data_IF_787849131457
#
_entry.id   IF_787849131457
#
_cell.length_a   1.000
_cell.length_b   1.000
_cell.length_c   1.000
_cell.angle_alpha   90.00
_cell.angle_beta   90.00
_cell.angle_gamma   90.00
#
_symmetry.space_group_name_H-M   'P 1'
#
loop_
_entity.id
_entity.type
_entity.pdbx_description
1 polymer ?
#
# COMPACT_ATOMS: atom_id res chain seq x y z
N UNK A 1 0.87 -3.51 -1.81
CA UNK A 1 1.30 -4.40 -3.00
C UNK A 1 0.48 -5.37 -3.56
N UNK A 2 -0.67 -6.64 -2.56
CA UNK A 2 -2.12 -6.93 -3.55
C UNK A 2 -2.87 -6.16 -4.42
N UNK A 3 -3.13 -4.95 -4.35
CA UNK A 3 -3.80 -4.35 -5.23
C UNK A 3 -2.71 -3.79 -6.59
N UNK A 4 -1.73 -3.45 -5.95
CA UNK A 4 -1.21 -3.01 -7.09
C UNK A 4 -0.55 -4.20 -8.24
N UNK A 5 0.00 -5.55 -7.58
CA UNK A 5 0.42 -6.72 -8.46
C UNK A 5 -1.22 -7.49 -9.00
N UNK A 6 -2.54 -7.21 -8.80
CA UNK A 6 -3.45 -7.17 -9.18
C UNK A 6 -4.01 -6.33 -10.73
N UNK A 7 -3.56 -5.32 -10.32
CA UNK A 7 -3.84 -3.91 -11.38
C UNK A 7 -2.48 -3.79 -12.70
N UNK A 8 -1.65 -4.37 -11.96
CA UNK A 8 -0.40 -4.81 -13.23
C UNK A 8 -1.02 -6.04 -14.20
N UNK A 9 -1.32 -7.19 -12.92
CA UNK A 9 -1.88 -8.62 -14.23
C UNK A 9 -3.07 -8.20 -14.62
N UNK A 10 -4.10 -7.48 -14.63
CA UNK A 10 -5.20 -6.71 -15.67
C UNK A 10 -4.28 -6.03 -16.48
N UNK A 11 -3.45 -5.20 -16.08
CA UNK A 11 -2.72 -4.24 -17.21
C UNK A 11 -1.74 -5.38 -18.56
N UNK A 12 -1.95 -6.58 -17.81
CA UNK A 12 -0.93 -7.31 -18.62
C UNK A 12 -1.79 -7.78 -19.57
N UNK A 13 -2.78 -8.34 -19.44
CA UNK A 13 -3.78 -9.15 -19.92
C UNK A 13 -4.16 -8.20 -21.12
N UNK A 14 -4.59 -7.09 -21.06
CA UNK A 14 -4.75 -5.81 -22.08
C UNK A 14 -3.29 -5.38 -22.87
N UNK A 15 -2.16 -5.73 -22.22
CA UNK A 15 -1.27 -5.23 -23.20
C UNK A 15 -0.14 -5.78 -22.83
N UNK A 16 0.20 -7.23 -23.14
CA UNK A 16 1.37 -8.25 -22.99
C UNK A 16 2.32 -8.16 -23.30
N UNK A 17 2.62 -7.16 -24.39
CA UNK A 17 4.21 -6.75 -24.56
C UNK A 17 4.67 -5.67 -23.95
N UNK A 18 3.81 -4.67 -23.13
CA UNK A 18 4.07 -3.99 -22.09
C UNK A 18 4.41 -4.06 -20.52
N UNK A 19 4.51 -5.63 -20.19
CA UNK A 19 3.79 -5.73 -18.94
C UNK A 19 5.24 -6.82 -18.76
N UNK A 20 6.26 -7.04 -19.55
CA UNK A 20 7.76 -7.54 -18.97
C UNK A 20 8.66 -6.83 -18.13
N UNK A 21 8.74 -8.12 -17.40
CA UNK A 21 10.07 -7.67 -16.02
C UNK A 21 9.37 -7.27 -14.52
N UNK A 22 7.95 -7.09 -14.75
CA UNK A 22 7.49 -7.36 -13.44
C UNK A 22 7.21 -8.55 -12.89
N UNK A 23 7.66 -8.82 -11.52
CA UNK A 23 8.18 -9.69 -10.23
C UNK A 23 7.03 -9.47 -9.47
N UNK A 24 5.94 -10.58 -9.17
CA UNK A 24 5.38 -10.29 -8.18
C UNK A 24 5.96 -11.27 -6.75
N UNK A 25 6.38 -10.38 -5.85
CA UNK A 25 7.26 -10.63 -4.60
C UNK A 25 5.85 -10.42 -3.42
N UNK A 26 4.54 -10.59 -3.77
CA UNK A 26 3.47 -10.68 -2.70
C UNK A 26 3.57 -11.67 -1.54
N UNK A 27 4.00 -13.39 -2.05
CA UNK A 27 4.12 -14.43 -1.25
C UNK A 27 5.21 -13.89 -0.19
N UNK A 28 6.50 -13.37 -1.02
CA UNK A 28 7.41 -13.02 -0.58
C UNK A 28 7.17 -11.96 0.98
N UNK A 29 6.88 -10.73 0.90
CA UNK A 29 6.07 -9.58 1.85
C UNK A 29 5.24 -10.55 2.79
N UNK A 30 4.34 -11.29 2.26
CA UNK A 30 3.19 -11.87 3.62
C UNK A 30 4.27 -13.05 4.62
N UNK A 31 4.91 -13.90 3.76
CA UNK A 31 6.10 -14.02 4.85
C UNK A 31 6.88 -13.39 6.27
N UNK A 32 7.46 -12.25 5.48
CA UNK A 32 8.11 -11.11 6.37
C UNK A 32 7.45 -10.51 7.25
N UNK A 33 6.11 -10.45 6.84
CA UNK A 33 5.01 -9.80 7.76
C UNK A 33 4.73 -10.42 8.74
N UNK A 34 4.22 -11.53 8.14
CA UNK A 34 4.05 -12.79 9.25
C UNK A 34 4.64 -13.07 10.22
N UNK A 35 6.41 -12.99 9.68
CA UNK A 35 7.57 -13.15 10.81
C UNK A 35 7.58 -12.37 11.67
N UNK A 36 7.11 -10.83 11.26
CA UNK A 36 7.23 -10.12 12.36
C UNK A 36 5.42 -9.95 13.52
N UNK A 37 4.51 -10.39 13.67
CA UNK A 37 3.88 -10.52 13.76
C UNK A 37 3.48 -11.87 14.71
N UNK A 38 4.67 -12.60 14.25
CA UNK A 38 5.08 -13.61 15.59
C UNK A 38 6.30 -13.21 15.99
N UNK A 39 6.69 -12.57 16.25
CA UNK A 39 8.02 -12.26 17.29
C UNK A 39 7.31 -12.23 18.48
N UNK A 40 7.96 -12.22 19.40
CA UNK A 40 8.12 -12.49 20.64
C UNK A 40 8.54 -11.17 20.85
N UNK A 41 8.38 -10.71 22.43
CA UNK A 41 8.74 -9.31 22.88
C UNK A 41 10.25 -8.92 22.87
N UNK A 42 11.23 -10.01 23.65
CA UNK A 42 12.86 -10.15 23.28
C UNK A 42 12.87 -10.36 21.62
N UNK A 43 11.97 -10.76 20.92
CA UNK A 43 12.52 -10.92 19.31
C UNK A 43 12.78 -9.79 19.03
N UNK A 44 11.48 -8.89 18.91
CA UNK A 44 11.36 -7.54 18.57
C UNK A 44 12.70 -6.27 18.68
N UNK A 45 12.81 -6.79 20.46
CA UNK A 45 14.16 -5.55 20.98
C UNK A 45 14.88 -5.93 19.66
N UNK A 46 15.60 -6.89 18.94
CA UNK A 46 16.46 -7.43 18.52
C UNK A 46 16.56 -7.22 16.57
N UNK A 47 15.59 -7.97 16.79
CA UNK A 47 14.99 -8.36 15.10
C UNK A 47 14.13 -7.37 14.22
N UNK A 48 13.63 -6.82 15.27
CA UNK A 48 11.95 -5.95 14.52
C UNK A 48 13.19 -5.19 13.30
N UNK A 49 13.92 -4.33 13.28
CA UNK A 49 14.40 -3.04 12.47
C UNK A 49 14.90 -3.78 11.11
N UNK A 50 15.54 -4.55 11.58
CA UNK A 50 16.22 -5.67 9.78
C UNK A 50 15.33 -6.23 9.29
N UNK A 51 13.84 -7.06 9.92
CA UNK A 51 12.84 -7.41 9.15
C UNK A 51 12.35 -6.34 8.76
N UNK A 52 11.72 -4.98 9.32
CA UNK A 52 11.33 -4.16 8.71
C UNK A 52 12.09 -3.56 7.71
N UNK A 53 13.37 -3.28 7.70
CA UNK A 53 14.36 -2.75 6.63
C UNK A 53 14.23 -4.15 5.58
N UNK A 54 13.87 -5.17 5.12
CA UNK A 54 14.26 -6.06 4.38
C UNK A 54 12.50 -6.08 3.67
N UNK A 55 11.00 -5.75 4.56
CA UNK A 55 9.65 -5.80 3.97
C UNK A 55 9.71 -4.60 3.30
N UNK A 56 10.35 -3.62 3.70
CA UNK A 56 10.41 -1.74 3.00
C UNK A 56 11.26 -2.03 1.18
N UNK A 57 12.30 -2.96 1.77
CA UNK A 57 13.27 -2.92 0.57
C UNK A 57 12.10 -3.55 -0.48
N UNK A 58 11.42 -4.91 -0.54
CA UNK A 58 10.62 -5.70 -1.15
C UNK A 58 9.78 -4.91 -1.61
N UNK A 59 9.17 -3.90 -0.41
CA UNK A 59 7.79 -3.28 -1.30
C UNK A 59 7.91 -2.32 -2.00
N UNK A 60 9.53 -1.46 -1.89
CA UNK A 60 9.95 -0.60 -2.90
C UNK A 60 10.40 -1.35 -4.15
N UNK A 61 10.86 -2.14 -4.00
CA UNK A 61 11.10 -3.00 -5.26
C UNK A 61 10.07 -3.52 -6.55
N UNK A 62 8.88 -3.88 -5.77
CA UNK A 62 7.83 -3.64 -6.18
C UNK A 62 6.75 -2.71 -6.85
N UNK A 63 6.63 -1.54 -6.14
CA UNK A 63 6.17 -0.13 -6.39
C UNK A 63 7.25 0.27 -7.51
N UNK A 64 8.71 0.36 -7.54
CA UNK A 64 9.71 0.66 -8.66
C UNK A 64 9.04 -0.11 -9.65
N UNK A 65 8.82 -1.43 -9.89
CA UNK A 65 8.95 -1.95 -11.21
C UNK A 65 7.59 -1.81 -11.54
N UNK A 66 6.04 -1.62 -10.91
CA UNK A 66 5.02 -1.00 -10.99
C UNK A 66 4.83 0.65 -12.09
N UNK A 67 6.17 1.13 -11.37
CA UNK A 67 6.00 2.20 -12.00
C UNK A 67 6.57 2.40 -13.55
N UNK A 68 8.07 1.54 -13.30
CA UNK A 68 8.30 1.18 -14.90
C UNK A 68 7.44 0.76 -15.91
N UNK A 69 6.40 -0.24 -15.19
CA UNK A 69 5.72 -0.92 -16.22
C UNK A 69 4.16 0.11 -16.65
N UNK A 70 4.39 1.42 -15.81
CA UNK A 70 3.00 2.27 -16.23
C UNK A 70 4.37 3.02 -17.42
N UNK A 71 5.55 3.12 -17.03
CA UNK A 71 6.10 4.14 -18.44
C UNK A 71 6.46 3.36 -19.02
N UNK A 72 6.76 2.49 -19.18
CA UNK A 72 6.51 1.24 -20.41
C UNK A 72 5.78 1.52 -21.66
N UNK A 73 4.32 1.22 -20.82
CA UNK A 73 2.82 0.92 -21.47
C UNK A 73 2.42 2.20 -21.94
N UNK A 74 2.85 3.12 -21.47
CA UNK A 74 2.27 4.83 -21.76
C UNK A 74 3.16 5.08 -23.30
N UNK A 75 3.66 4.24 -23.95
CA UNK A 75 4.64 4.27 -25.49
C UNK A 75 4.23 3.53 -26.35
N UNK A 76 3.51 2.45 -25.71
CA UNK A 76 2.70 1.46 -26.75
C UNK A 76 1.53 2.12 -27.22
N UNK A 77 1.92 2.10 -28.58
CA UNK A 77 0.99 2.77 -29.61
C UNK A 77 -0.30 1.81 -30.30
N UNK A 78 -1.22 2.10 -30.72
CA UNK A 78 -2.29 1.01 -31.36
C UNK A 78 -3.43 0.11 -31.16
N UNK A 79 -3.42 0.40 -29.99
CA UNK A 79 -5.18 0.39 -29.19
C UNK A 79 -6.13 0.70 -29.53
N UNK A 80 -6.95 0.47 -30.15
CA UNK A 80 -8.22 0.63 -30.26
C UNK A 80 -8.91 2.17 -29.34
N UNK A 81 -9.66 3.16 -29.08
CA UNK A 81 -9.68 4.18 -28.51
C UNK A 81 -10.55 3.75 -26.83
N UNK A 82 -11.62 2.65 -27.26
CA UNK A 82 -12.04 2.04 -25.70
C UNK A 82 -11.20 1.33 -25.28
N UNK A 83 -10.40 0.47 -25.57
CA UNK A 83 -9.36 0.05 -25.02
C UNK A 83 -8.26 1.08 -24.40
N UNK A 84 -7.76 1.86 -24.88
CA UNK A 84 -6.99 2.48 -24.83
C UNK A 84 -7.60 3.83 -23.75
N UNK A 85 -8.66 3.86 -23.18
CA UNK A 85 -9.58 4.50 -21.72
C UNK A 85 -9.04 3.45 -20.92
N UNK A 86 -9.32 2.26 -20.94
CA UNK A 86 -9.35 1.18 -20.18
C UNK A 86 -8.11 1.00 -19.63
N UNK A 87 -7.09 0.85 -20.52
CA UNK A 87 -5.87 1.11 -19.85
C UNK A 87 -4.86 2.27 -19.66
N UNK A 88 -5.83 3.36 -19.49
CA UNK A 88 -5.00 4.99 -19.04
C UNK A 88 -6.04 5.02 -17.57
N UNK A 89 -6.87 4.12 -17.47
CA UNK A 89 -7.68 3.88 -15.72
C UNK A 89 -6.85 2.95 -15.31
N UNK A 90 -5.94 2.07 -15.66
CA UNK A 90 -5.46 1.08 -15.02
C UNK A 90 -3.85 1.53 -14.76
N UNK A 91 -3.55 2.25 -15.65
CA UNK A 91 -2.17 3.10 -15.61
C UNK A 91 -2.44 4.57 -14.18
N UNK A 92 -3.51 5.08 -14.33
CA UNK A 92 -3.80 6.20 -13.48
C UNK A 92 -4.00 5.56 -11.91
N UNK A 93 -4.58 4.00 -11.82
CA UNK A 93 -5.00 3.43 -10.78
C UNK A 93 -3.53 2.72 -10.23
N UNK A 94 -2.74 2.36 -10.82
CA UNK A 94 -1.54 1.89 -10.68
C UNK A 94 -0.48 2.87 -9.79
N UNK A 95 -0.69 4.28 -10.28
CA UNK A 95 0.35 5.79 -10.09
C UNK A 95 0.12 5.55 -9.10
N UNK A 96 -1.31 5.74 -8.55
CA UNK A 96 -2.05 6.44 -7.47
C UNK A 96 -1.52 5.06 -6.01
N UNK A 97 -1.55 4.06 -6.26
CA UNK A 97 -1.79 3.20 -5.39
C UNK A 97 -0.21 2.83 -4.89
N UNK A 98 1.08 3.18 -5.95
CA UNK A 98 1.94 3.56 -5.75
C UNK A 98 2.44 4.50 -5.12
N UNK A 99 2.25 5.68 -5.48
CA UNK A 99 2.39 6.69 -4.23
C UNK A 99 1.90 7.24 -3.09
N UNK A 100 1.08 6.30 -2.92
CA UNK A 100 0.35 5.73 -1.35
C UNK A 100 1.48 4.66 -0.93
N UNK A 101 2.10 3.97 -1.47
CA UNK A 101 2.70 3.02 -1.10
C UNK A 101 4.15 3.37 -0.55
N UNK A 102 4.46 4.23 -1.23
CA UNK A 102 5.28 5.23 -1.13
C UNK A 102 5.43 6.15 -0.07
N UNK A 103 4.36 6.27 0.26
CA UNK A 103 4.23 7.28 2.03
C UNK A 103 4.53 6.38 2.68
N UNK A 104 3.86 5.17 2.22
CA UNK A 104 3.36 4.27 3.76
C UNK A 104 5.29 3.84 4.06
N UNK A 105 5.40 3.79 3.01
CA UNK A 105 7.06 3.08 2.83
C UNK A 105 7.93 4.65 3.86
N UNK A 106 7.71 5.94 3.59
CA UNK A 106 8.82 7.14 4.33
C UNK A 106 8.20 6.56 5.77
N UNK A 107 6.55 6.37 5.69
CA UNK A 107 5.96 7.04 7.59
C UNK A 107 6.65 5.60 7.93
N UNK A 108 6.73 4.51 7.66
CA UNK A 108 7.24 3.30 8.60
C UNK A 108 8.40 3.30 8.54
N UNK A 109 9.54 3.60 7.50
CA UNK A 109 10.66 4.06 7.40
C UNK A 109 11.13 4.79 8.98
N UNK A 110 10.68 6.14 8.65
CA UNK A 110 10.69 7.41 10.07
C UNK A 110 10.68 6.54 11.27
N UNK A 111 9.09 6.13 11.17
CA UNK A 111 9.09 5.51 12.72
C UNK A 111 9.33 4.63 13.23
N UNK A 112 10.07 3.15 12.26
CA UNK A 112 10.75 2.33 12.82
C UNK A 112 12.03 1.97 12.52
N UNK A 113 12.50 2.77 12.04
CA UNK A 113 14.12 2.54 11.44
C UNK A 113 14.86 3.95 12.21
N UNK A 114 14.10 5.03 12.13
CA UNK A 114 14.78 6.05 12.40
C UNK A 114 14.12 6.70 13.92
N UNK A 115 13.31 5.99 14.80
CA UNK A 115 12.08 6.39 15.54
C UNK A 115 11.70 7.33 16.16
N UNK A 116 11.60 8.24 14.71
CA UNK A 116 10.56 9.63 14.76
C UNK A 116 9.26 9.46 15.00
N UNK A 117 8.67 10.48 15.94
CA UNK A 117 7.46 10.55 15.80
C UNK A 117 6.45 11.64 14.72
N UNK A 118 5.79 10.63 13.64
CA UNK A 118 5.46 11.00 12.59
C UNK A 118 3.84 11.43 12.94
N UNK A 119 3.81 12.96 12.88
CA UNK A 119 2.64 13.88 12.65
C UNK A 119 1.22 12.85 12.85
N UNK A 120 0.28 13.09 13.24
CA UNK A 120 -0.80 12.61 12.67
C UNK A 120 -1.61 13.01 11.17
N UNK A 121 -1.10 14.14 10.50
CA UNK A 121 -2.18 14.86 9.82
C UNK A 121 -0.37 14.19 8.75
N UNK A 122 0.14 14.11 8.73
CA UNK A 122 1.64 13.24 7.52
C UNK A 122 0.87 11.59 7.52
N UNK A 123 0.47 10.94 8.51
CA UNK A 123 -0.15 10.00 8.38
C UNK A 123 -0.76 9.04 7.41
N UNK A 124 -0.62 7.99 7.06
CA UNK A 124 -1.86 7.32 6.10
C UNK A 124 -2.51 6.15 6.72
N UNK A 125 -3.51 6.26 7.30
CA UNK A 125 -3.92 5.37 8.32
C UNK A 125 -4.63 4.27 7.34
N UNK A 126 -5.05 3.80 6.22
CA UNK A 126 -5.93 2.93 5.16
C UNK A 126 -5.32 3.27 3.95
N UNK A 127 -4.61 2.35 3.03
CA UNK A 127 -4.87 2.61 1.67
C UNK A 127 -6.09 2.69 0.80
N UNK A 128 -7.11 2.28 1.09
CA UNK A 128 -7.97 1.75 0.93
C UNK A 128 -9.48 3.09 0.89
N UNK A 129 -9.15 3.84 2.07
CA UNK A 129 -10.33 5.35 2.29
C UNK A 129 -9.23 6.48 3.08
N UNK A 130 -8.74 7.33 2.01
CA UNK A 130 -7.99 8.15 1.94
C UNK A 130 -8.37 9.12 3.01
N UNK A 131 -9.63 9.47 3.81
CA UNK A 131 -10.43 10.31 4.45
C UNK A 131 -10.61 9.53 5.71
N UNK A 132 -10.14 8.30 6.33
CA UNK A 132 -9.67 7.89 7.87
C UNK A 132 -8.89 8.96 8.48
N UNK A 133 -10.03 9.23 9.52
CA UNK A 133 -8.87 10.58 10.65
C UNK A 133 -9.40 9.56 11.78
N UNK A 134 -8.50 10.07 13.00
CA UNK A 134 -8.08 9.51 14.14
C UNK A 134 -8.70 10.34 14.59
N UNK A 135 -10.01 9.75 15.81
CA UNK A 135 -11.17 10.34 16.42
C UNK A 135 -10.25 9.93 18.08
N UNK A 136 -9.55 11.22 18.75
CA UNK A 136 -9.45 11.64 19.96
C UNK A 136 -10.74 11.32 20.81
N UNK A 137 -10.48 9.81 21.88
CA UNK A 137 -12.01 9.49 22.90
C UNK A 137 -10.92 9.93 23.86
N UNK A 138 -11.41 10.17 24.99
CA UNK A 138 -11.32 10.44 26.06
C UNK A 138 -11.24 9.14 26.96
N UNK A 139 -10.43 8.30 26.35
CA UNK A 139 -10.61 7.09 27.66
C UNK A 139 -8.93 7.13 28.13
N UNK A 140 -8.66 7.00 29.49
CA UNK A 140 -7.72 6.91 30.30
C UNK A 140 -6.50 6.16 29.84
N UNK A 141 -6.81 5.45 29.39
CA UNK A 141 -5.97 3.99 28.97
C UNK A 141 -5.52 4.03 27.34
N UNK A 142 -6.71 4.60 26.54
CA UNK A 142 -6.35 4.42 24.78
C UNK A 142 -6.64 6.03 24.61
N UNK A 143 -5.98 6.50 24.34
CA UNK A 143 -6.10 7.91 23.27
C UNK A 143 -6.36 7.88 22.07
N UNK A 144 -6.45 7.11 21.74
CA UNK A 144 -6.42 7.06 20.07
C UNK A 144 -7.44 5.57 19.37
N UNK A 145 -8.51 5.63 18.81
CA UNK A 145 -9.39 4.39 17.99
C UNK A 145 -9.29 5.03 16.79
N UNK A 146 -9.10 4.45 15.80
CA UNK A 146 -9.08 4.46 14.18
C UNK A 146 -10.37 3.95 14.03
N UNK A 147 -11.44 4.68 13.83
CA UNK A 147 -12.87 4.63 13.13
C UNK A 147 -13.10 4.79 12.03
N UNK A 148 -13.53 3.91 11.21
CA UNK A 148 -14.63 4.24 10.27
C UNK A 148 -15.92 5.13 10.59
N UNK A 149 -15.85 6.08 9.79
CA UNK A 149 -17.41 6.59 9.98
C UNK A 149 -18.39 5.78 9.09
N UNK A 150 -19.02 4.62 9.52
CA UNK A 150 -19.90 4.20 8.62
C UNK A 150 -21.09 4.91 9.48
N UNK A 151 -21.78 6.16 8.69
CA UNK A 151 -23.39 6.55 9.27
C UNK A 151 -24.18 5.71 8.75
N UNK A 152 -24.17 4.79 9.87
CA UNK A 152 -26.07 4.23 9.28
C UNK A 152 -26.74 4.74 10.51
N UNK A 153 -28.11 5.17 10.11
CA UNK A 153 -29.54 5.50 10.99
C UNK A 153 -29.59 4.14 11.74
N UNK A 154 -29.83 4.56 13.10
CA UNK A 154 -30.40 3.50 14.12
C UNK A 154 -31.46 3.74 13.94
N UNK A 155 -31.80 2.75 13.51
CA UNK A 155 -33.93 2.31 12.60
C UNK A 155 -34.08 2.51 14.58
N UNK A 156 -35.46 3.15 14.97
CA UNK A 156 -35.73 3.15 16.33
C UNK A 156 -37.03 1.55 16.34
N UNK A 157 -36.27 0.66 17.26
CA UNK A 157 -37.64 -0.04 17.44
C UNK A 157 -38.77 0.17 18.04
N UNK A 158 -39.46 -0.01 17.25
CA UNK A 158 -41.11 -0.08 17.99
C UNK A 158 -41.65 -1.04 18.85
#
# INVERSE_FOLDING_TARGET
MRTVTRLVDKLHQELPRGVRGFTNRTRSARRRMQALERMSATQRHTQQVPKYRELLRITGQVLESAHQVVKKTAKVKGVDVLGGVAIDQLRQQITAYCDLGEKVINQTRRRVLDGEQVPPDEKVYSIFESHTHLIKRGKQRQRWNSVTRSSWPRVPRA
#
